data_IF_397852587393
#
_entry.id   IF_397852587393
#
_cell.length_a   1.000
_cell.length_b   1.000
_cell.length_c   1.000
_cell.angle_alpha   90.00
_cell.angle_beta   90.00
_cell.angle_gamma   90.00
#
_symmetry.space_group_name_H-M   'P 1'
#
loop_
_entity.id
_entity.type
_entity.pdbx_description
1 polymer ?
#
# COMPACT_ATOMS: atom_id res chain seq x y z
N UNK A 1 -19.24 16.11 14.75
CA UNK A 1 -17.35 16.18 15.10
C UNK A 1 -17.02 17.88 15.57
N UNK A 2 -17.81 18.05 16.59
CA UNK A 2 -17.61 19.25 17.22
C UNK A 2 -16.42 19.76 18.29
N UNK A 3 -15.10 19.24 18.26
CA UNK A 3 -14.11 19.73 18.72
C UNK A 3 -13.45 20.12 17.18
N UNK A 4 -12.73 21.50 17.82
CA UNK A 4 -11.75 22.31 17.11
C UNK A 4 -10.26 20.65 16.90
N UNK A 5 -10.29 20.03 18.35
CA UNK A 5 -9.30 19.43 18.13
C UNK A 5 -8.86 18.02 16.94
N UNK A 6 -10.56 17.70 16.62
CA UNK A 6 -10.35 16.48 16.15
C UNK A 6 -10.66 16.50 14.52
N UNK A 7 -11.05 17.77 14.50
CA UNK A 7 -10.93 18.64 12.95
C UNK A 7 -9.37 18.84 12.88
N UNK A 8 -8.68 19.64 13.76
CA UNK A 8 -7.14 19.26 13.53
C UNK A 8 -6.31 17.72 13.07
N UNK A 9 -7.19 16.44 14.00
CA UNK A 9 -6.13 15.41 13.97
C UNK A 9 -7.00 14.77 12.65
N UNK A 10 -8.31 15.46 12.05
CA UNK A 10 -8.10 14.30 10.63
C UNK A 10 -7.61 15.38 9.54
N UNK A 11 -7.54 16.93 9.99
CA UNK A 11 -6.88 17.36 8.87
C UNK A 11 -5.54 17.25 8.60
N UNK A 12 -4.90 16.61 9.66
CA UNK A 12 -3.51 16.28 10.00
C UNK A 12 -3.28 15.11 8.93
N UNK A 13 -4.09 13.81 9.22
CA UNK A 13 -4.23 12.39 8.72
C UNK A 13 -4.36 12.55 6.90
N UNK A 14 -5.35 13.80 6.62
CA UNK A 14 -5.86 13.92 5.47
C UNK A 14 -4.90 15.04 4.64
N UNK A 15 -4.14 15.56 5.57
CA UNK A 15 -2.54 16.16 4.95
C UNK A 15 -1.42 15.37 4.82
N UNK A 16 -1.17 14.55 4.89
CA UNK A 16 -0.58 13.51 5.00
C UNK A 16 -0.46 12.89 3.74
N UNK A 17 -2.10 12.56 3.55
CA UNK A 17 -2.54 11.51 1.86
C UNK A 17 -2.51 12.78 0.95
N UNK A 18 -2.17 13.94 0.64
CA UNK A 18 -2.59 14.99 -0.17
C UNK A 18 -1.72 15.10 -1.27
N UNK A 19 -0.67 13.68 -1.25
CA UNK A 19 0.28 13.87 -2.33
C UNK A 19 -0.68 12.44 -3.27
N UNK A 20 -1.90 11.88 -2.49
CA UNK A 20 -2.47 10.85 -2.83
C UNK A 20 -4.39 10.75 -3.47
N UNK A 21 -4.59 11.90 -3.24
CA UNK A 21 -6.06 12.44 -3.45
C UNK A 21 -5.80 13.90 -4.28
N UNK A 22 -6.33 13.33 -5.66
CA UNK A 22 -6.06 14.39 -6.64
C UNK A 22 -7.17 15.67 -6.13
N UNK A 23 -6.84 16.86 -6.26
CA UNK A 23 -7.53 18.31 -5.91
C UNK A 23 -8.01 18.33 -4.88
N UNK A 24 -7.28 17.54 -3.84
CA UNK A 24 -7.14 17.32 -2.17
C UNK A 24 -7.06 18.74 -1.82
N UNK A 25 -6.37 19.94 -1.85
CA UNK A 25 -6.79 21.67 -1.83
C UNK A 25 -7.88 21.49 -2.10
N UNK A 26 -9.04 21.45 -2.79
CA UNK A 26 -10.07 22.26 -3.20
C UNK A 26 -10.89 21.82 -2.25
N UNK A 27 -10.96 20.27 -1.82
CA UNK A 27 -11.97 19.90 -1.10
C UNK A 27 -11.36 19.80 0.24
N UNK A 28 -10.36 20.06 0.84
CA UNK A 28 -9.90 20.25 1.96
C UNK A 28 -10.04 21.88 2.71
N UNK A 29 -9.78 22.87 1.63
CA UNK A 29 -10.15 24.01 1.44
C UNK A 29 -10.97 24.90 2.48
N UNK A 30 -12.30 24.43 2.31
CA UNK A 30 -12.91 24.72 3.15
C UNK A 30 -13.07 24.40 4.62
N UNK A 31 -12.46 22.80 5.20
CA UNK A 31 -12.59 22.37 6.36
C UNK A 31 -10.98 23.27 6.86
N UNK A 32 -9.95 23.35 6.37
CA UNK A 32 -9.04 24.89 6.58
C UNK A 32 -9.47 25.78 7.35
N UNK A 33 -10.61 26.62 6.37
CA UNK A 33 -11.52 27.75 6.64
C UNK A 33 -11.48 28.17 8.49
N UNK A 34 -12.79 26.61 8.46
CA UNK A 34 -13.24 26.57 9.88
C UNK A 34 -12.29 26.42 10.90
N UNK A 35 -10.41 26.19 10.82
CA UNK A 35 -9.43 26.27 11.94
C UNK A 35 -9.09 27.99 12.20
N UNK A 36 -9.35 28.74 11.09
CA UNK A 36 -9.06 30.12 11.31
C UNK A 36 -9.68 31.11 12.45
N UNK A 37 -9.28 31.78 12.93
CA UNK A 37 -9.43 32.68 13.90
C UNK A 37 -11.27 33.15 13.95
N UNK A 38 -11.35 33.55 12.87
CA UNK A 38 -12.62 34.15 12.33
C UNK A 38 -13.83 32.93 11.42
N UNK A 39 -13.36 32.10 11.10
CA UNK A 39 -14.09 30.76 10.39
C UNK A 39 -15.27 30.67 11.64
N UNK A 40 -15.79 29.94 10.06
CA UNK A 40 -17.69 29.52 11.05
C UNK A 40 -17.63 28.54 11.72
N UNK A 41 -17.34 27.98 12.99
CA UNK A 41 -16.94 26.90 13.63
C UNK A 41 -17.86 25.83 13.54
N UNK A 42 -19.07 26.11 13.33
CA UNK A 42 -19.98 24.96 13.25
C UNK A 42 -20.10 24.19 11.77
N UNK A 43 -20.68 22.98 12.18
CA UNK A 43 -20.35 21.83 11.33
C UNK A 43 -21.38 21.73 10.12
N UNK A 44 -21.42 22.55 9.00
CA UNK A 44 -23.22 22.31 8.22
C UNK A 44 -22.93 21.22 7.46
N UNK A 45 -24.26 20.80 6.86
CA UNK A 45 -24.69 19.52 5.77
C UNK A 45 -23.67 19.32 4.60
N UNK A 46 -22.60 20.58 4.43
CA UNK A 46 -21.94 20.71 3.21
C UNK A 46 -20.47 20.10 3.69
N UNK A 47 -19.89 20.31 4.88
CA UNK A 47 -18.66 19.86 5.13
C UNK A 47 -18.84 18.83 6.30
N UNK A 48 -19.99 17.99 6.11
CA UNK A 48 -20.23 16.38 6.11
C UNK A 48 -20.24 15.61 4.96
N UNK A 49 -20.31 16.32 4.07
CA UNK A 49 -20.64 15.85 2.78
C UNK A 49 -18.76 16.13 2.26
N UNK A 50 -17.55 17.17 2.77
CA UNK A 50 -16.80 17.41 2.10
C UNK A 50 -15.69 16.06 2.89
N UNK A 51 -16.32 16.10 4.21
CA UNK A 51 -15.88 14.38 4.88
C UNK A 51 -15.90 13.10 4.12
N UNK A 52 -17.44 13.00 3.47
CA UNK A 52 -17.38 11.85 3.09
C UNK A 52 -16.99 11.69 1.46
N UNK A 53 -16.82 12.87 1.09
CA UNK A 53 -16.05 12.53 -0.16
C UNK A 53 -14.45 12.27 -0.01
N UNK A 54 -13.91 13.01 0.92
CA UNK A 54 -12.63 12.51 1.04
C UNK A 54 -12.14 11.55 1.61
N UNK A 55 -12.79 10.67 2.33
CA UNK A 55 -12.71 9.09 3.11
C UNK A 55 -13.33 8.46 1.85
N UNK A 56 -14.12 8.33 1.20
CA UNK A 56 -14.56 8.04 0.12
C UNK A 56 -13.45 7.35 -0.89
N UNK A 57 -12.69 8.71 -1.50
CA UNK A 57 -11.38 9.15 -2.09
C UNK A 57 -10.37 8.19 -1.36
N UNK A 58 -10.52 7.75 -0.58
CA UNK A 58 -8.91 7.22 0.42
C UNK A 58 -9.46 5.32 0.06
N UNK A 59 -10.56 5.11 -0.68
CA UNK A 59 -11.11 3.50 -0.04
C UNK A 59 -9.96 2.71 -1.69
N UNK A 60 -9.55 1.60 -0.86
CA UNK A 60 -9.11 0.52 -1.47
C UNK A 60 -9.85 0.26 -2.68
N UNK A 61 -11.19 0.13 -2.78
CA UNK A 61 -11.55 0.23 -4.31
C UNK A 61 -11.70 1.77 -5.52
N UNK A 62 -10.53 2.46 -5.37
CA UNK A 62 -9.99 3.12 -6.28
C UNK A 62 -9.40 2.69 -7.73
N UNK A 63 -9.58 3.18 -8.64
CA UNK A 63 -9.20 2.74 -9.82
C UNK A 63 -7.21 2.56 -9.79
N UNK A 64 -7.22 2.04 -10.61
CA UNK A 64 -5.49 1.66 -10.54
C UNK A 64 -4.99 2.78 -11.34
N UNK A 65 -5.43 3.58 -11.81
CA UNK A 65 -5.24 4.63 -12.48
C UNK A 65 -4.67 5.83 -11.56
N UNK A 66 -5.19 5.91 -10.85
CA UNK A 66 -4.95 7.03 -9.24
C UNK A 66 -3.92 6.30 -8.03
N UNK A 67 -3.50 5.20 -8.47
CA UNK A 67 -2.23 5.00 -7.92
C UNK A 67 -1.28 6.06 -7.78
N UNK A 68 -0.32 6.43 -6.53
CA UNK A 68 1.00 6.93 -6.62
C UNK A 68 1.80 6.57 -6.00
N UNK A 69 3.09 6.16 -6.42
CA UNK A 69 4.51 5.76 -5.74
C UNK A 69 4.39 6.32 -4.68
N UNK A 70 4.56 5.88 -3.54
CA UNK A 70 4.87 6.34 -1.65
C UNK A 70 6.03 5.86 -1.47
N UNK A 71 6.91 5.01 -1.94
CA UNK A 71 8.16 4.87 -2.02
C UNK A 71 8.99 3.38 -2.63
N UNK A 72 10.53 3.61 -2.70
CA UNK A 72 11.04 2.63 -3.67
C UNK A 72 12.17 2.10 -2.71
N UNK A 73 12.24 0.48 -2.68
CA UNK A 73 13.47 -0.33 -2.06
C UNK A 73 13.78 -1.11 -3.00
N UNK A 74 15.05 -1.81 -2.72
CA UNK A 74 15.78 -2.53 -4.27
C UNK A 74 16.80 -3.67 -2.92
N UNK A 75 16.97 -4.54 -3.16
CA UNK A 75 18.11 -5.35 -2.48
C UNK A 75 19.12 -5.77 -3.21
N UNK A 76 20.24 -5.97 -3.06
CA UNK A 76 20.87 -7.25 -3.35
C UNK A 76 21.43 -8.71 -3.09
N UNK A 77 20.84 -9.27 -3.52
CA UNK A 77 20.95 -10.80 -3.08
C UNK A 77 22.38 -11.23 -3.32
N UNK A 78 23.29 -12.35 -2.93
CA UNK A 78 23.96 -12.60 -2.54
C UNK A 78 23.99 -14.27 -2.98
N UNK A 79 23.68 -14.76 -4.06
CA UNK A 79 22.78 -16.21 -4.02
C UNK A 79 23.41 -17.28 -4.66
N UNK A 80 23.99 -18.04 -4.37
CA UNK A 80 24.08 -19.30 -4.84
C UNK A 80 23.29 -19.89 -4.87
N UNK A 81 23.50 -20.57 -6.56
CA UNK A 81 21.79 -21.99 -7.25
C UNK A 81 21.21 -21.78 -6.91
N UNK A 82 19.94 -20.59 -6.65
CA UNK A 82 18.93 -20.14 -5.98
C UNK A 82 17.91 -20.10 -7.01
N UNK A 83 16.37 -20.60 -6.95
CA UNK A 83 15.53 -20.89 -8.02
C UNK A 83 14.75 -19.42 -8.63
N UNK A 84 14.34 -19.24 -9.37
CA UNK A 84 13.65 -17.87 -9.87
C UNK A 84 12.55 -18.03 -8.75
N UNK A 85 11.44 -18.79 -8.88
CA UNK A 85 10.85 -18.76 -7.58
C UNK A 85 11.45 -18.32 -6.64
N UNK A 86 12.28 -19.17 -5.90
CA UNK A 86 13.16 -18.70 -4.45
C UNK A 86 13.03 -16.89 -4.50
N UNK A 87 14.24 -16.56 -5.89
CA UNK A 87 14.06 -15.46 -5.71
C UNK A 87 13.02 -14.55 -5.92
N UNK A 88 11.51 -14.36 -6.18
CA UNK A 88 10.53 -13.61 -6.36
C UNK A 88 10.11 -13.56 -4.65
N UNK A 89 10.10 -14.68 -3.96
CA UNK A 89 10.15 -14.72 -2.98
C UNK A 89 10.97 -14.09 -1.70
N UNK A 90 11.67 -13.86 -1.92
CA UNK A 90 12.80 -13.33 -1.34
C UNK A 90 12.64 -11.96 -1.33
N UNK A 91 12.29 -11.71 -2.37
CA UNK A 91 11.80 -10.16 -3.61
C UNK A 91 10.90 -10.00 -2.16
N UNK A 92 9.49 -10.63 -2.02
CA UNK A 92 8.76 -10.16 -1.84
C UNK A 92 8.55 -9.50 -0.23
N UNK A 93 9.11 -10.95 0.28
CA UNK A 93 9.64 -11.07 2.12
C UNK A 93 10.26 -9.95 2.11
N UNK A 94 11.17 -9.24 1.26
CA UNK A 94 12.17 -8.19 1.92
C UNK A 94 11.59 -6.81 1.77
N UNK A 95 10.46 -6.73 0.28
CA UNK A 95 9.86 -5.85 0.22
C UNK A 95 9.06 -5.43 1.72
N UNK A 96 8.09 -6.49 2.22
CA UNK A 96 7.18 -6.61 3.41
C UNK A 96 8.22 -6.14 4.19
N UNK A 97 9.34 -6.11 4.77
CA UNK A 97 10.04 -6.31 5.81
C UNK A 97 10.59 -4.65 5.86
N UNK A 98 11.48 -4.10 4.28
CA UNK A 98 11.45 -2.54 4.34
C UNK A 98 10.26 -1.56 4.15
N UNK A 99 8.93 -2.51 4.07
CA UNK A 99 7.83 -1.34 4.20
C UNK A 99 7.15 -1.72 5.36
N UNK A 100 7.62 -2.29 6.50
CA UNK A 100 6.88 -2.66 7.89
C UNK A 100 6.24 -1.47 8.25
N UNK A 101 6.78 -0.65 8.13
CA UNK A 101 6.44 0.62 9.40
C UNK A 101 5.30 1.27 8.31
N UNK A 102 5.66 1.25 7.20
CA UNK A 102 4.17 1.69 6.47
C UNK A 102 2.85 0.62 5.79
N UNK A 103 3.00 -0.85 5.92
CA UNK A 103 2.31 -1.47 5.89
C UNK A 103 1.52 -1.83 6.81
N UNK A 104 1.74 -1.77 8.28
CA UNK A 104 1.26 -1.66 9.50
C UNK A 104 0.53 -2.93 9.68
N UNK A 105 -1.05 -2.99 10.99
CA UNK A 105 -1.32 -4.28 10.68
C UNK A 105 -2.51 -3.67 10.09
N UNK A 106 -2.42 -3.18 8.77
CA UNK A 106 -4.00 -2.93 7.76
C UNK A 106 -3.89 -4.28 6.42
N UNK A 107 -4.95 -4.31 6.19
CA UNK A 107 -4.85 -5.06 5.05
C UNK A 107 -4.30 -4.31 3.96
N UNK A 108 -3.13 -5.06 2.88
CA UNK A 108 -2.52 -4.76 1.87
C UNK A 108 -2.77 -5.65 0.73
N UNK A 109 -2.13 -4.98 -0.60
CA UNK A 109 -1.89 -5.81 -1.66
C UNK A 109 -0.60 -6.25 -2.48
N UNK A 110 0.09 -7.06 -2.40
CA UNK A 110 1.07 -7.43 -3.41
C UNK A 110 0.79 -7.88 -4.54
N UNK A 111 1.45 -6.95 -5.33
CA UNK A 111 1.49 -7.36 -6.90
C UNK A 111 2.60 -7.55 -7.52
N UNK A 112 2.45 -9.10 -8.15
CA UNK A 112 3.43 -9.77 -8.75
C UNK A 112 3.83 -10.42 -9.99
N UNK A 113 4.26 -10.47 -10.96
CA UNK A 113 4.60 -10.98 -11.50
C UNK A 113 4.56 -12.48 -11.92
N UNK A 114 4.69 -12.97 -10.42
CA UNK A 114 5.34 -14.57 -10.47
C UNK A 114 3.70 -15.29 -10.25
N UNK A 115 3.26 -15.73 -11.10
CA UNK A 115 1.97 -16.72 -11.05
C UNK A 115 1.49 -17.87 -9.88
N UNK A 116 3.32 -17.84 -9.71
CA UNK A 116 3.24 -19.24 -8.75
C UNK A 116 2.63 -18.62 -7.46
N UNK A 117 3.17 -17.45 -6.90
CA UNK A 117 3.34 -17.05 -5.88
C UNK A 117 1.71 -16.70 -5.53
N UNK A 118 0.68 -16.20 -6.59
CA UNK A 118 -0.14 -16.02 -6.75
C UNK A 118 -1.39 -17.23 -6.49
N UNK A 119 -1.13 -18.30 -7.59
CA UNK A 119 -1.36 -19.39 -7.45
C UNK A 119 -1.67 -20.31 -6.03
N UNK A 120 -0.40 -20.11 -5.57
CA UNK A 120 0.10 -20.79 -3.96
C UNK A 120 -1.48 -19.54 -3.15
N UNK A 121 -1.22 -18.48 -2.82
CA UNK A 121 -1.88 -17.91 -2.07
C UNK A 121 -3.43 -18.10 -1.94
N UNK A 122 -3.67 -17.98 -3.73
CA UNK A 122 -5.17 -18.04 -4.04
C UNK A 122 -5.74 -19.48 -4.28
N UNK A 123 -5.03 -20.54 -3.83
CA UNK A 123 -5.50 -21.81 -3.55
C UNK A 123 -6.18 -22.18 -2.22
N UNK A 124 -7.86 -21.97 -2.37
CA UNK A 124 -8.50 -22.60 -1.09
C UNK A 124 -8.35 -24.03 -1.39
N UNK A 125 -7.92 -24.47 -0.50
CA UNK A 125 -8.70 -25.82 -0.33
C UNK A 125 -8.11 -26.96 -1.32
N UNK A 126 -6.77 -27.26 -1.65
CA UNK A 126 -5.99 -28.76 -2.35
C UNK A 126 -4.68 -28.83 -2.47
N UNK A 127 -4.41 -29.43 -1.41
CA UNK A 127 -2.76 -29.68 -0.94
C UNK A 127 -1.73 -28.61 -0.82
N UNK A 128 -1.95 -27.94 0.17
CA UNK A 128 -0.87 -26.33 0.03
C UNK A 128 0.56 -27.82 -0.12
N UNK A 129 1.32 -27.23 -0.60
CA UNK A 129 2.65 -27.84 -1.29
C UNK A 129 3.76 -27.39 -0.03
N UNK A 130 4.34 -28.65 0.95
CA UNK A 130 4.87 -28.88 1.82
C UNK A 130 6.22 -28.94 1.87
N UNK A 131 6.69 -27.85 0.84
CA UNK A 131 8.08 -27.23 0.43
C UNK A 131 8.40 -26.10 1.34
N UNK A 132 9.32 -26.41 2.27
CA UNK A 132 9.68 -25.36 3.58
C UNK A 132 9.85 -23.96 2.55
N UNK A 133 10.11 -23.81 1.48
CA UNK A 133 9.75 -22.64 1.25
C UNK A 133 8.66 -21.70 1.25
N UNK A 134 7.31 -22.51 0.80
CA UNK A 134 6.26 -22.04 1.11
C UNK A 134 5.99 -21.71 2.29
N UNK A 135 6.33 -22.61 3.71
CA UNK A 135 6.02 -22.60 4.95
C UNK A 135 6.31 -21.09 5.73
N UNK A 136 8.04 -21.03 5.23
CA UNK A 136 8.86 -19.64 5.80
C UNK A 136 7.75 -18.63 5.40
N UNK A 137 7.32 -18.91 3.91
CA UNK A 137 6.50 -17.22 3.51
C UNK A 137 5.56 -16.90 4.17
N UNK A 138 4.45 -18.19 4.72
CA UNK A 138 3.44 -18.32 4.99
C UNK A 138 3.42 -17.75 6.27
N UNK A 139 4.63 -18.19 7.24
CA UNK A 139 5.29 -17.89 8.37
C UNK A 139 5.78 -16.24 8.76
N UNK A 140 6.05 -16.20 7.62
CA UNK A 140 6.66 -14.60 7.53
C UNK A 140 5.27 -13.50 7.71
N UNK A 141 4.38 -13.98 6.66
CA UNK A 141 3.24 -12.76 6.20
C UNK A 141 2.34 -13.16 7.42
N UNK A 142 1.97 -14.61 7.99
CA UNK A 142 0.71 -14.75 8.98
C UNK A 142 1.39 -14.38 10.50
N UNK A 143 2.46 -14.75 11.06
CA UNK A 143 3.20 -14.57 12.29
C UNK A 143 3.73 -13.39 12.53
N UNK A 144 3.67 -12.29 11.41
CA UNK A 144 3.42 -11.05 11.80
C UNK A 144 2.20 -10.27 11.85
N UNK A 145 1.06 -11.20 11.52
CA UNK A 145 -0.48 -10.38 11.37
C UNK A 145 -0.88 -9.58 10.63
N UNK A 146 0.00 -9.73 9.32
CA UNK A 146 -0.62 -8.92 7.86
C UNK A 146 -1.71 -9.66 7.20
N UNK A 147 -2.48 -8.73 6.81
CA UNK A 147 -3.68 -9.38 6.13
C UNK A 147 -3.39 -8.94 4.46
N UNK A 148 -2.62 -9.91 3.76
CA UNK A 148 -2.17 -9.86 2.29
C UNK A 148 -3.14 -10.17 1.63
N UNK A 149 -3.26 -9.85 0.23
CA UNK A 149 -4.04 -9.95 -1.06
C UNK A 149 -2.93 -10.33 -1.75
N UNK A 150 -3.21 -11.23 -2.88
CA UNK A 150 -1.92 -11.48 -3.90
C UNK A 150 -2.65 -11.20 -5.15
N UNK A 151 -2.41 -10.20 -6.06
CA UNK A 151 -2.71 -10.04 -7.58
C UNK A 151 -1.67 -10.06 -8.62
N UNK A 152 -2.10 -11.17 -9.81
CA UNK A 152 -1.09 -11.14 -10.78
C UNK A 152 -1.13 -9.58 -11.42
N UNK A 153 0.05 -9.03 -11.65
CA UNK A 153 0.08 -8.29 -13.12
C UNK A 153 0.84 -8.86 -13.66
N UNK A 154 0.42 -8.59 -14.88
CA UNK A 154 1.35 -8.87 -16.54
C UNK A 154 2.55 -8.21 -16.14
N UNK A 155 3.55 -8.86 -16.65
CA UNK A 155 4.71 -8.13 -16.59
C UNK A 155 5.27 -6.66 -17.05
N UNK A 156 4.66 -6.74 -18.76
CA UNK A 156 4.30 -5.43 -19.38
C UNK A 156 3.88 -4.01 -18.54
N UNK A 157 3.24 -4.42 -17.58
CA UNK A 157 2.88 -3.31 -16.77
C UNK A 157 3.45 -3.68 -15.18
N UNK A 158 4.06 -4.09 -15.30
CA UNK A 158 5.40 -4.58 -14.02
C UNK A 158 6.71 -3.83 -14.27
N UNK A 159 6.88 -2.56 -15.37
CA UNK A 159 7.49 -2.02 -15.70
C UNK A 159 8.98 -1.20 -14.56
N UNK A 160 8.01 -0.66 -13.26
CA UNK A 160 8.78 -0.27 -12.62
C UNK A 160 9.82 -0.97 -11.89
N UNK A 161 9.34 -1.85 -10.55
CA UNK A 161 10.03 -3.33 -10.43
C UNK A 161 11.23 -3.87 -11.43
N UNK A 162 10.88 -4.00 -12.46
CA UNK A 162 11.84 -4.56 -13.78
C UNK A 162 12.77 -3.68 -13.85
N UNK A 163 12.54 -2.44 -13.96
CA UNK A 163 13.80 -1.39 -14.00
C UNK A 163 14.93 -1.24 -12.85
N UNK A 164 14.33 -1.37 -11.58
CA UNK A 164 14.93 -1.41 -10.29
C UNK A 164 15.60 -2.55 -10.30
N UNK A 165 15.24 -4.00 -10.70
CA UNK A 165 15.48 -5.35 -10.32
C UNK A 165 16.48 -5.49 -11.09
N UNK A 166 16.69 -5.20 -12.72
CA UNK A 166 17.60 -5.08 -13.79
C UNK A 166 18.34 -4.36 -14.27
N UNK A 167 18.22 -2.87 -13.91
CA UNK A 167 19.18 -2.17 -13.61
C UNK A 167 20.31 -1.77 -12.72
N UNK A 168 21.55 -2.15 -13.23
CA UNK A 168 23.13 -2.50 -12.72
C UNK A 168 23.13 -0.69 -11.95
N UNK A 169 22.91 0.14 -12.54
CA UNK A 169 23.24 1.69 -11.94
C UNK A 169 22.40 2.05 -11.06
N UNK A 170 21.40 1.40 -10.06
CA UNK A 170 21.03 2.07 -9.08
C UNK A 170 21.30 1.29 -7.59
N UNK A 171 22.73 0.29 -7.56
CA UNK A 171 22.80 -0.03 -6.81
C UNK A 171 23.94 0.26 -6.07
N UNK A 172 24.36 1.24 -5.99
CA UNK A 172 25.04 1.82 -4.37
C UNK A 172 24.65 1.79 -3.43
#
# INVERSE_FOLDING_TARGET
MNDKKTLQQFLGIVNYARNYIKNLAKLAGPLYAKLRKNGQKHFNSEDIRLVRVIKEKLNKYSPKTEERICRYASEKYKLKAINNTDREILAVINAINNFRLYLGFKEFTVRTDCEAICKYHNKVNSKKSSTRRWVLFEDIITGNGYKVIFEHIKGKDNTLPDIFSRSSILQE
#
